data_IF_639705910142
#
_entry.id   IF_639705910142
#
_cell.length_a   1.000
_cell.length_b   1.000
_cell.length_c   1.000
_cell.angle_alpha   90.00
_cell.angle_beta   90.00
_cell.angle_gamma   90.00
#
_symmetry.space_group_name_H-M   'P 1'
#
loop_
_entity.id
_entity.type
_entity.pdbx_description
1 polymer ?
#
# COMPACT_ATOMS: atom_id res chain seq x y z
N UNK A 1 -17.02 4.77 -15.41
CA UNK A 1 -15.24 4.43 -14.81
C UNK A 1 -15.86 4.54 -13.23
N UNK A 2 -15.65 3.47 -12.27
CA UNK A 2 -15.87 3.88 -10.58
C UNK A 2 -14.82 4.37 -10.06
N UNK A 3 -15.19 5.37 -9.42
CA UNK A 3 -14.27 6.48 -8.60
C UNK A 3 -13.99 5.87 -7.04
N UNK A 4 -12.59 5.71 -6.74
CA UNK A 4 -13.60 5.96 -4.83
C UNK A 4 -13.36 6.93 -4.63
N UNK A 5 -13.79 8.42 -4.89
CA UNK A 5 -14.82 9.50 -4.63
C UNK A 5 -16.20 9.50 -4.18
N UNK A 6 -16.95 7.78 -5.15
CA UNK A 6 -17.99 7.61 -5.18
C UNK A 6 -18.72 6.66 -3.81
N UNK A 7 -17.21 6.22 -2.98
CA UNK A 7 -17.60 5.39 -2.14
C UNK A 7 -17.92 6.06 -1.02
N UNK A 8 -18.54 5.91 0.35
CA UNK A 8 -19.11 6.34 1.74
C UNK A 8 -19.61 5.01 2.36
N UNK A 9 -19.14 5.26 3.74
CA UNK A 9 -19.92 4.46 4.81
C UNK A 9 -20.59 5.09 5.38
N UNK A 10 -21.59 6.16 4.67
CA UNK A 10 -22.74 6.78 4.91
C UNK A 10 -23.83 6.27 4.08
N UNK A 11 -25.20 5.97 3.93
CA UNK A 11 -26.02 5.77 3.13
C UNK A 11 -27.17 7.15 2.94
N UNK A 12 -26.85 8.36 3.91
CA UNK A 12 -27.15 9.61 3.72
C UNK A 12 -26.47 10.78 2.39
N UNK A 13 -27.12 10.82 1.20
CA UNK A 13 -26.31 11.36 0.35
C UNK A 13 -26.36 13.35 0.30
N UNK A 14 -27.00 13.47 1.63
CA UNK A 14 -27.42 14.65 1.60
C UNK A 14 -26.27 15.25 2.43
N UNK A 15 -25.43 14.27 3.32
CA UNK A 15 -24.39 14.38 4.28
C UNK A 15 -23.40 14.03 3.55
N UNK A 16 -22.99 13.75 2.51
CA UNK A 16 -21.46 12.83 1.99
C UNK A 16 -20.52 14.13 1.90
N UNK A 17 -19.50 14.13 3.01
CA UNK A 17 -18.56 15.38 2.46
C UNK A 17 -17.75 15.26 1.40
N UNK A 18 -17.21 16.24 0.63
CA UNK A 18 -16.58 15.80 -0.64
C UNK A 18 -15.37 15.11 -0.40
N UNK A 19 -15.05 15.07 -1.61
CA UNK A 19 -13.59 13.82 -1.67
C UNK A 19 -12.59 15.01 -1.48
N UNK A 20 -11.58 14.50 -1.45
CA UNK A 20 -9.92 15.28 -1.11
C UNK A 20 -8.93 13.86 -1.36
N UNK A 21 -7.68 15.01 -1.19
CA UNK A 21 -6.62 13.84 -2.06
C UNK A 21 -6.34 13.52 -0.32
N UNK A 22 -5.87 12.51 -0.25
CA UNK A 22 -5.51 11.50 0.86
C UNK A 22 -3.95 10.94 0.25
N UNK A 23 -2.91 10.73 0.81
CA UNK A 23 -1.74 10.12 1.20
C UNK A 23 -1.92 9.12 1.69
N UNK A 24 -1.60 7.76 1.32
CA UNK A 24 -1.59 6.19 1.42
C UNK A 24 -0.84 6.27 2.38
N UNK A 25 0.75 6.70 2.16
CA UNK A 25 2.37 6.74 2.98
C UNK A 25 2.38 7.70 3.55
N UNK A 26 2.36 7.99 5.22
CA UNK A 26 3.00 8.93 5.39
C UNK A 26 3.83 9.10 6.46
N UNK A 27 4.36 10.30 7.26
CA UNK A 27 5.61 10.22 7.53
C UNK A 27 5.96 9.52 9.11
N UNK A 28 5.01 9.49 9.59
CA UNK A 28 4.33 9.18 11.48
C UNK A 28 4.05 7.67 11.06
N UNK A 29 3.94 6.52 9.95
CA UNK A 29 3.90 5.47 9.70
C UNK A 29 5.43 4.87 9.34
N UNK A 30 6.11 5.34 9.12
CA UNK A 30 7.58 4.64 8.63
C UNK A 30 8.63 4.51 9.17
N UNK A 31 9.15 5.58 10.58
CA UNK A 31 10.17 5.83 11.07
C UNK A 31 11.67 4.61 10.89
N UNK A 32 11.07 3.31 11.09
CA UNK A 32 12.17 2.01 10.66
C UNK A 32 12.23 1.44 9.87
N UNK A 33 11.56 1.91 8.73
CA UNK A 33 11.33 0.97 7.10
C UNK A 33 11.37 1.83 6.02
N UNK A 34 11.80 3.30 6.22
CA UNK A 34 12.32 4.19 4.97
C UNK A 34 13.45 3.10 4.44
N UNK A 35 14.40 3.09 4.90
CA UNK A 35 15.71 2.46 4.81
C UNK A 35 15.45 1.42 4.10
N UNK A 36 14.51 0.60 4.61
CA UNK A 36 14.73 -1.00 4.04
C UNK A 36 13.70 -0.28 2.83
N UNK A 37 12.84 0.34 2.27
CA UNK A 37 11.91 0.84 1.48
C UNK A 37 12.81 1.50 0.14
N UNK A 38 13.87 2.44 0.44
CA UNK A 38 14.75 3.17 -0.54
C UNK A 38 16.24 1.75 -1.09
N UNK A 39 16.29 0.92 -0.26
CA UNK A 39 17.06 -0.30 -0.80
C UNK A 39 15.97 -0.69 -1.68
N UNK A 40 15.04 -1.61 -1.11
CA UNK A 40 14.23 -2.45 -1.91
C UNK A 40 13.86 -2.56 -2.92
N UNK A 41 13.45 -0.62 -3.12
CA UNK A 41 13.12 -0.10 -4.54
C UNK A 41 14.50 0.44 -4.63
N UNK A 42 15.22 0.41 -4.89
CA UNK A 42 16.39 1.01 -5.82
C UNK A 42 16.71 2.34 -5.61
N UNK A 43 16.97 2.64 -4.71
CA UNK A 43 16.70 4.19 -4.56
C UNK A 43 17.58 4.65 -4.11
N UNK A 44 18.63 5.74 -4.19
CA UNK A 44 19.35 6.17 -3.30
C UNK A 44 19.06 6.47 -1.53
N UNK A 45 19.72 6.52 -0.89
CA UNK A 45 19.02 6.82 0.94
C UNK A 45 19.00 8.98 0.77
N UNK A 46 17.53 8.46 1.33
CA UNK A 46 17.07 9.86 1.71
C UNK A 46 16.32 10.43 0.45
N UNK A 47 16.39 9.78 -0.70
CA UNK A 47 15.71 9.63 -1.77
C UNK A 47 13.97 9.31 -1.80
N UNK A 48 13.65 8.60 -1.08
CA UNK A 48 12.03 8.43 -0.79
C UNK A 48 11.30 9.62 -0.80
N UNK A 49 10.59 10.13 -1.76
CA UNK A 49 9.55 11.13 -1.64
C UNK A 49 8.45 11.09 -1.56
N UNK A 50 7.81 10.90 -0.60
CA UNK A 50 6.43 10.76 -0.05
C UNK A 50 5.65 11.42 -0.19
N UNK A 51 6.05 12.85 -0.69
CA UNK A 51 4.91 14.09 -1.06
C UNK A 51 4.94 13.74 -2.67
N UNK A 52 4.86 12.75 -3.39
CA UNK A 52 4.71 12.88 -4.63
C UNK A 52 3.27 12.55 -5.07
N UNK A 53 2.68 12.75 -6.34
CA UNK A 53 1.10 12.89 -7.04
C UNK A 53 0.78 11.55 -6.88
N UNK A 54 2.01 10.32 -7.34
CA UNK A 54 1.83 8.79 -7.07
C UNK A 54 1.73 8.39 -5.81
N UNK A 55 1.97 8.97 -4.78
CA UNK A 55 1.08 8.29 -3.38
C UNK A 55 -0.26 8.71 -3.01
N UNK A 56 -0.93 9.73 -3.81
CA UNK A 56 -2.53 10.26 -3.87
C UNK A 56 -3.77 9.05 -4.23
N UNK A 57 -4.31 8.96 -3.77
CA UNK A 57 -5.65 9.12 -3.91
C UNK A 57 -6.95 10.12 -3.55
N UNK A 58 -8.24 10.52 -4.17
CA UNK A 58 -9.07 10.82 -4.74
C UNK A 58 -10.45 10.07 -3.76
N UNK A 59 -10.37 10.49 -2.29
CA UNK A 59 -11.59 9.67 -1.69
C UNK A 59 -12.30 10.69 -0.36
N UNK A 60 -13.46 10.38 0.21
CA UNK A 60 -14.42 10.81 0.80
C UNK A 60 -13.54 10.77 2.31
N UNK A 61 -13.79 11.83 3.04
CA UNK A 61 -13.38 11.57 4.53
C UNK A 61 -13.39 10.31 5.33
N UNK A 62 -14.52 9.91 5.31
CA UNK A 62 -14.90 8.52 5.97
C UNK A 62 -14.38 7.01 5.14
N UNK A 63 -14.12 7.51 4.21
CA UNK A 63 -13.49 6.34 3.52
C UNK A 63 -11.64 6.76 3.39
N UNK A 64 -11.02 7.56 4.14
CA UNK A 64 -9.98 8.05 4.18
C UNK A 64 -9.31 7.29 5.60
N UNK A 65 -10.66 8.03 6.13
CA UNK A 65 -10.29 7.22 7.84
C UNK A 65 -9.80 5.53 7.65
N UNK A 66 -10.79 4.90 7.35
CA UNK A 66 -10.38 3.50 6.51
C UNK A 66 -9.20 3.31 6.69
N UNK A 67 -8.63 3.66 5.35
CA UNK A 67 -7.21 3.49 5.05
C UNK A 67 -6.47 3.94 5.88
N UNK A 68 -6.62 5.36 7.14
CA UNK A 68 -5.60 6.09 7.85
C UNK A 68 -6.07 4.84 9.51
N UNK A 69 -6.88 4.31 9.40
CA UNK A 69 -7.11 2.77 10.35
C UNK A 69 -6.70 1.50 10.37
N UNK A 70 -6.11 1.47 8.95
CA UNK A 70 -5.79 -0.06 8.22
C UNK A 70 -6.92 -0.72 8.69
N UNK A 71 -8.12 -0.25 7.82
CA UNK A 71 -9.47 -1.29 8.11
C UNK A 71 -9.63 -1.58 6.38
N UNK A 72 -8.96 -1.15 5.59
CA UNK A 72 -8.93 -1.47 4.06
C UNK A 72 -7.55 -1.03 3.89
N UNK A 73 -7.22 -1.55 2.66
CA UNK A 73 -6.22 -1.33 1.55
C UNK A 73 -6.39 -1.22 -0.18
N UNK A 74 -5.73 -0.87 -0.41
CA UNK A 74 -5.62 -1.07 -2.22
C UNK A 74 -4.68 -2.28 -2.62
N UNK A 75 -4.81 -3.41 -2.93
CA UNK A 75 -4.38 -4.32 -3.80
C UNK A 75 -4.23 -3.96 -5.09
N UNK A 76 -3.09 -3.97 -5.76
CA UNK A 76 -2.97 -4.04 -6.97
C UNK A 76 -3.38 -5.34 -7.75
N UNK A 77 -3.62 -5.46 -9.05
CA UNK A 77 -3.93 -6.72 -9.60
C UNK A 77 -2.76 -7.84 -8.89
N UNK A 78 -3.31 -9.09 -9.63
CA UNK A 78 -2.24 -9.85 -8.84
C UNK A 78 -0.98 -10.16 -9.80
N UNK A 79 -1.50 -9.97 -10.67
CA UNK A 79 -0.26 -10.72 -12.00
C UNK A 79 0.95 -9.50 -11.86
N UNK A 80 0.81 -7.97 -11.31
CA UNK A 80 1.39 -6.60 -10.71
C UNK A 80 2.26 -7.06 -9.45
N UNK A 81 1.63 -7.70 -8.68
CA UNK A 81 1.86 -8.04 -7.27
C UNK A 81 2.91 -8.93 -7.45
N UNK A 82 2.60 -10.37 -8.59
CA UNK A 82 4.07 -10.96 -8.50
C UNK A 82 4.89 -10.47 -9.55
N UNK A 83 5.06 -9.61 -10.43
CA UNK A 83 5.62 -8.98 -10.95
C UNK A 83 6.41 -7.97 -9.86
N UNK A 84 5.90 -7.32 -9.02
CA UNK A 84 6.99 -6.75 -8.20
C UNK A 84 7.21 -7.12 -7.03
N UNK A 85 6.68 -8.81 -6.47
CA UNK A 85 7.51 -9.28 -5.47
C UNK A 85 8.81 -10.05 -6.25
N UNK A 86 8.72 -9.96 -7.52
CA UNK A 86 9.84 -10.75 -8.51
C UNK A 86 11.17 -9.86 -8.10
N UNK A 87 10.71 -8.23 -8.55
CA UNK A 87 11.48 -7.54 -8.63
C UNK A 87 12.19 -7.34 -6.82
N UNK A 88 11.66 -7.21 -5.92
CA UNK A 88 11.65 -7.08 -4.70
C UNK A 88 13.12 -8.15 -4.42
N UNK A 89 12.17 -9.29 -4.44
CA UNK A 89 13.27 -10.62 -4.55
C UNK A 89 14.73 -10.35 -5.11
N UNK A 90 14.14 -9.95 -6.56
CA UNK A 90 15.70 -9.92 -7.06
C UNK A 90 16.81 -8.41 -6.43
N UNK A 91 16.22 -7.81 -6.19
CA UNK A 91 17.23 -6.38 -5.14
C UNK A 91 17.30 -6.78 -3.67
N UNK A 92 16.93 -7.37 -2.49
CA UNK A 92 17.07 -8.28 -2.13
C UNK A 92 18.08 -9.13 -2.13
N UNK A 93 18.52 -10.37 -3.03
CA UNK A 93 19.57 -10.93 -3.95
C UNK A 93 20.69 -10.02 -4.08
N UNK A 94 20.53 -9.31 -4.76
CA UNK A 94 21.55 -7.89 -5.33
C UNK A 94 22.30 -7.26 -4.20
N UNK A 95 21.34 -7.13 -3.35
CA UNK A 95 21.43 -6.07 -2.22
C UNK A 95 22.83 -7.38 -1.21
N UNK A 96 22.13 -8.66 -0.53
CA UNK A 96 23.00 -9.45 -0.11
C UNK A 96 24.76 -9.68 -0.57
N UNK A 97 25.09 -9.62 -1.98
CA UNK A 97 26.01 -9.83 -3.12
C UNK A 97 26.45 -8.76 -2.99
N UNK A 98 25.98 -7.62 -2.72
CA UNK A 98 26.90 -6.62 -2.98
C UNK A 98 26.75 -5.93 -4.53
N UNK A 99 26.06 -6.31 -5.32
CA UNK A 99 25.60 -5.67 -6.48
C UNK A 99 24.48 -4.55 -6.53
N UNK A 100 24.71 -3.22 -7.71
CA UNK A 100 23.26 -2.53 -7.42
C UNK A 100 22.03 -2.73 -7.36
N UNK A 101 21.17 -2.60 -6.95
CA UNK A 101 19.70 -2.74 -6.97
C UNK A 101 18.86 -1.58 -8.29
N UNK A 102 18.06 -2.81 -8.80
CA UNK A 102 17.70 -2.03 -9.81
C UNK A 102 16.06 -0.63 -9.03
N UNK A 103 16.24 0.37 -9.97
CA UNK A 103 15.19 0.83 -9.52
C UNK A 103 13.65 0.81 -9.89
N UNK A 104 12.87 1.11 -8.16
CA UNK A 104 11.34 0.36 -8.76
C UNK A 104 10.70 1.11 -10.05
N UNK A 105 11.17 2.39 -10.46
CA UNK A 105 10.74 3.25 -11.20
C UNK A 105 11.02 3.06 -12.94
N UNK A 106 12.39 2.14 -12.72
CA UNK A 106 12.71 1.38 -13.74
C UNK A 106 11.93 0.08 -14.11
N UNK A 107 11.45 -0.49 -12.99
CA UNK A 107 10.88 -2.10 -12.93
C UNK A 107 8.88 -1.72 -13.91
N UNK A 108 8.48 -0.46 -13.24
CA UNK A 108 7.33 0.04 -13.11
C UNK A 108 6.99 1.05 -13.99
N UNK A 109 5.79 1.52 -15.27
CA UNK A 109 6.07 2.74 -15.67
C UNK A 109 5.09 3.80 -14.74
N UNK A 110 5.13 4.97 -15.13
CA UNK A 110 3.70 5.80 -14.27
C UNK A 110 3.09 6.03 -15.19
N UNK A 111 1.67 5.26 -14.72
CA UNK A 111 0.66 5.16 -15.29
C UNK A 111 -0.39 4.90 -14.54
N UNK A 112 -1.68 4.92 -14.96
CA UNK A 112 -2.75 4.19 -14.42
C UNK A 112 -2.45 2.67 -13.95
N UNK A 113 -2.85 2.16 -12.94
CA UNK A 113 -3.16 1.12 -12.56
C UNK A 113 -4.65 0.67 -11.54
N UNK A 114 -4.71 -0.92 -12.23
CA UNK A 114 -5.95 -1.24 -11.36
C UNK A 114 -5.68 -1.86 -9.91
N UNK A 115 -6.65 -1.74 -9.50
CA UNK A 115 -6.54 -1.78 -7.15
C UNK A 115 -7.70 -2.43 -7.17
N UNK A 116 -7.91 -3.59 -6.45
CA UNK A 116 -8.70 -3.43 -5.75
C UNK A 116 -8.71 -3.63 -4.54
N UNK A 117 -10.05 -2.81 -3.99
CA UNK A 117 -10.39 -2.43 -2.19
C UNK A 117 -10.49 -3.59 -1.37
N UNK A 118 -9.38 -3.93 -0.62
CA UNK A 118 -9.17 -5.27 -0.09
C UNK A 118 -9.65 -4.88 1.44
N UNK A 119 -10.70 -5.74 2.96
CA UNK A 119 -10.85 -5.39 3.69
C UNK A 119 -9.56 -6.27 4.50
N UNK A 120 -8.86 -5.24 5.44
CA UNK A 120 -7.35 -5.66 6.09
C UNK A 120 -8.18 -5.99 7.50
N UNK A 121 -8.99 -5.76 8.34
CA UNK A 121 -9.83 -5.85 9.53
C UNK A 121 -10.70 -7.00 9.66
N UNK A 122 -11.40 -7.80 10.47
CA UNK A 122 -12.21 -8.92 10.63
C UNK A 122 -13.23 -8.58 10.39
N UNK A 123 -13.67 -7.12 10.82
CA UNK A 123 -14.93 -6.84 10.44
C UNK A 123 -14.93 -5.34 9.85
N UNK A 124 -16.41 -5.01 9.54
CA UNK A 124 -15.90 -3.35 8.65
C UNK A 124 -17.88 -2.70 8.63
N UNK A 125 -17.81 -1.36 8.69
CA UNK A 125 -19.56 -0.98 7.86
C UNK A 125 -19.83 -1.58 6.69
N UNK A 126 -20.77 -1.19 6.57
CA UNK A 126 -21.13 -1.56 4.95
C UNK A 126 -20.17 -0.45 4.48
N UNK A 127 -20.29 -0.46 2.53
CA UNK A 127 -19.61 0.80 1.60
C UNK A 127 -20.93 1.26 1.04
N UNK A 128 -21.26 2.27 0.54
CA UNK A 128 -21.94 2.70 0.27
C UNK A 128 -21.16 3.40 -1.24
N UNK A 129 -21.67 3.08 -2.41
CA UNK A 129 -21.34 3.58 -3.77
C UNK A 129 -22.04 4.57 -4.30
N UNK A 130 -21.71 5.65 -4.84
CA UNK A 130 -22.41 6.89 -5.60
C UNK A 130 -22.26 5.50 -7.60
N UNK A 131 -23.44 5.64 -7.87
CA UNK A 131 -23.63 5.15 -9.52
C UNK A 131 -22.97 7.19 -9.90
N UNK A 132 -22.53 6.97 -11.52
CA UNK A 132 -21.86 7.75 -12.06
C UNK A 132 -22.57 9.25 -12.34
N UNK A 133 -24.24 9.00 -11.96
CA UNK A 133 -24.88 10.27 -12.12
C UNK A 133 -25.32 10.74 -10.41
N UNK A 134 -24.65 10.17 -9.27
CA UNK A 134 -24.66 10.51 -7.92
C UNK A 134 -25.95 10.34 -7.50
N UNK A 135 -27.03 9.85 -8.21
CA UNK A 135 -28.40 9.80 -7.59
C UNK A 135 -28.97 8.47 -6.68
N UNK A 136 -28.14 7.45 -7.12
CA UNK A 136 -28.43 5.97 -6.64
C UNK A 136 -27.24 5.69 -5.40
N UNK A 137 -27.64 5.18 -4.51
CA UNK A 137 -26.56 4.51 -3.76
C UNK A 137 -26.82 3.10 -3.95
N UNK A 138 -25.94 2.46 -4.19
CA UNK A 138 -25.50 0.83 -4.44
C UNK A 138 -24.89 0.72 -2.74
N UNK A 139 -25.61 0.02 -1.79
CA UNK A 139 -24.98 -0.60 -0.50
C UNK A 139 -24.36 -2.04 -1.14
N UNK A 140 -23.09 -1.93 -0.44
CA UNK A 140 -21.88 -3.34 -0.62
C UNK A 140 -21.35 -3.57 0.75
N UNK A 141 -21.75 -4.72 1.20
CA UNK A 141 -21.68 -5.80 2.03
C UNK A 141 -20.08 -6.13 2.39
N UNK A 142 -19.86 -5.88 3.77
CA UNK A 142 -18.60 -6.75 4.16
C UNK A 142 -18.36 -7.73 3.61
N UNK A 143 -17.34 -8.87 3.01
CA UNK A 143 -15.78 -8.27 2.58
C UNK A 143 -15.93 -7.19 1.31
N UNK A 144 -16.77 -6.95 1.00
CA UNK A 144 -16.58 -6.02 -0.27
C UNK A 144 -16.38 -6.47 -1.63
N UNK A 145 -16.76 -7.94 -1.89
CA UNK A 145 -16.46 -9.12 -2.87
C UNK A 145 -16.37 -8.12 -3.88
N UNK A 146 -18.29 -7.83 -4.23
CA UNK A 146 -18.91 -7.37 -5.41
C UNK A 146 -18.56 -5.46 -5.35
N UNK A 147 -17.27 -5.25 -4.67
CA UNK A 147 -16.85 -3.94 -5.61
C UNK A 147 -15.71 -4.04 -6.61
N UNK A 148 -15.76 -3.37 -7.79
CA UNK A 148 -15.47 -3.11 -9.23
C UNK A 148 -14.19 -3.09 -8.25
N UNK A 149 -13.21 -3.39 -9.61
CA UNK A 149 -11.58 -2.70 -9.85
C UNK A 149 -11.61 -1.07 -9.60
N UNK A 150 -10.49 -0.44 -8.81
CA UNK A 150 -10.61 0.67 -9.68
C UNK A 150 -9.31 1.25 -10.50
N UNK A 151 -8.91 2.16 -11.31
CA UNK A 151 -7.96 2.41 -11.95
C UNK A 151 -7.37 3.90 -11.22
N UNK A 152 -6.42 3.74 -10.90
CA UNK A 152 -5.93 4.98 -10.31
C UNK A 152 -4.60 4.79 -10.54
N UNK A 153 -4.17 6.57 -10.50
CA UNK A 153 -2.77 7.47 -10.83
C UNK A 153 -1.97 6.76 -9.64
N UNK A 154 -2.10 5.87 -8.66
CA UNK A 154 -1.13 5.83 -7.43
C UNK A 154 0.31 4.39 -8.08
N UNK A 155 0.86 4.82 -7.41
CA UNK A 155 2.36 3.84 -7.93
C UNK A 155 2.31 2.76 -6.88
N UNK A 156 1.99 1.25 -7.58
CA UNK A 156 1.91 0.35 -7.08
C UNK A 156 2.35 -0.01 -5.34
N UNK A 157 3.69 0.50 -5.59
CA UNK A 157 4.45 0.33 -4.58
C UNK A 157 4.32 0.99 -3.24
N UNK A 158 3.91 2.08 -3.23
CA UNK A 158 3.18 3.10 -2.33
C UNK A 158 2.03 1.96 -1.63
N UNK A 159 1.17 1.86 -2.18
CA UNK A 159 -0.16 1.29 -2.38
C UNK A 159 0.24 -0.38 -1.27
N UNK A 160 1.05 -1.18 -1.51
CA UNK A 160 1.39 -2.05 -1.30
C UNK A 160 2.45 -1.91 0.49
N UNK A 161 3.19 -0.68 0.22
CA UNK A 161 4.01 -0.67 1.26
C UNK A 161 2.79 -0.01 2.60
N UNK A 162 1.78 0.54 2.14
CA UNK A 162 0.65 0.96 3.12
C UNK A 162 -0.17 -0.63 3.81
N UNK A 163 -0.52 -0.74 2.21
CA UNK A 163 -1.76 -2.36 3.06
C UNK A 163 -0.67 -3.19 3.48
N UNK A 164 0.56 -3.66 3.75
CA UNK A 164 1.33 -4.60 3.93
C UNK A 164 2.24 -4.17 5.52
N UNK A 165 1.57 -2.91 6.25
CA UNK A 165 2.01 -3.32 7.53
C UNK A 165 0.84 -3.51 8.11
N UNK A 166 -0.18 -3.27 7.99
CA UNK A 166 -1.20 -4.00 8.80
C UNK A 166 -1.69 -5.31 8.45
N UNK A 167 -1.16 -6.08 7.15
CA UNK A 167 -1.59 -7.46 7.44
C UNK A 167 -0.53 -8.20 8.18
N UNK A 168 0.68 -7.83 8.83
CA UNK A 168 1.27 -8.21 9.43
C UNK A 168 0.75 -8.31 10.89
N UNK A 169 0.06 -7.28 10.88
CA UNK A 169 -0.16 -6.72 12.41
C UNK A 169 -1.44 -7.90 13.08
N UNK A 170 -2.80 -7.56 11.94
CA UNK A 170 -4.18 -8.46 12.19
C UNK A 170 -3.51 -9.78 11.72
N UNK A 171 -4.23 -10.79 12.49
CA UNK A 171 -3.93 -12.05 12.13
C UNK A 171 -5.22 -12.22 11.59
N UNK A 172 -5.57 -11.40 10.45
CA UNK A 172 -6.80 -11.12 9.54
C UNK A 172 -6.86 -12.68 8.79
N UNK A 173 -7.37 -13.74 8.54
CA UNK A 173 -7.55 -14.31 7.35
C UNK A 173 -8.34 -14.11 5.88
N UNK A 174 -8.66 -12.88 5.74
CA UNK A 174 -9.34 -12.39 4.80
C UNK A 174 -8.76 -12.34 3.15
N UNK A 175 -9.57 -12.52 1.80
CA UNK A 175 -9.41 -12.72 0.79
C UNK A 175 -7.92 -13.31 0.46
N UNK A 176 -7.60 -14.49 0.40
CA UNK A 176 -6.31 -14.83 0.64
C UNK A 176 -5.38 -14.90 -0.89
N UNK A 177 -6.30 -14.54 -1.77
CA UNK A 177 -5.49 -14.03 -2.88
C UNK A 177 -5.10 -12.86 -3.04
N UNK A 178 -5.09 -11.69 -2.33
CA UNK A 178 -4.86 -10.29 -2.18
C UNK A 178 -4.28 -10.50 -0.82
N UNK A 179 -4.34 -10.88 0.19
CA UNK A 179 -3.57 -10.90 1.36
C UNK A 179 -2.37 -11.47 1.72
N UNK A 180 -2.39 -12.60 0.70
CA UNK A 180 -0.81 -13.46 0.31
C UNK A 180 -0.42 -13.00 -0.04
N UNK A 181 -0.40 -12.43 -1.53
CA UNK A 181 1.02 -11.57 -2.15
C UNK A 181 1.54 -10.16 -1.26
N UNK A 182 0.08 -9.56 -0.70
CA UNK A 182 0.87 -8.15 0.32
C UNK A 182 1.77 -8.35 1.41
N UNK A 183 1.05 -9.21 1.85
CA UNK A 183 1.84 -9.71 3.00
C UNK A 183 3.53 -10.61 2.96
N UNK A 184 3.26 -11.32 1.28
CA UNK A 184 4.62 -11.80 1.11
C UNK A 184 4.99 -10.26 0.30
N UNK A 185 5.10 -9.65 0.41
CA UNK A 185 5.80 -8.32 -0.33
C UNK A 185 6.56 -7.93 1.09
N UNK A 186 5.06 -7.24 1.67
CA UNK A 186 5.83 -6.53 2.88
C UNK A 186 7.06 -7.51 4.09
N UNK A 187 6.79 -8.72 4.02
CA UNK A 187 8.26 -9.76 4.47
C UNK A 187 9.25 -8.59 3.92
N UNK A 188 9.54 -8.90 2.63
CA UNK A 188 10.63 -7.93 2.41
C UNK A 188 10.89 -6.69 2.71
N UNK A 189 10.13 -5.57 3.12
CA UNK A 189 9.87 -4.23 3.70
C UNK A 189 10.61 -4.10 5.29
N UNK A 190 10.35 -5.91 5.99
CA UNK A 190 10.30 -6.19 7.08
C UNK A 190 11.77 -7.04 7.59
N UNK A 191 12.34 -7.42 6.79
CA UNK A 191 13.47 -8.28 6.68
C UNK A 191 14.80 -8.23 5.85
N UNK A 192 14.46 -7.07 4.84
CA UNK A 192 15.33 -6.67 4.02
C UNK A 192 16.02 -5.31 4.83
N UNK A 193 16.61 -6.05 5.67
CA UNK A 193 17.65 -4.32 6.42
C UNK A 193 19.08 -4.94 5.69
N UNK A 194 19.42 -3.77 4.78
CA UNK A 194 20.81 -3.92 4.73
C UNK A 194 21.94 -3.97 5.84
N UNK A 195 22.99 -4.68 5.17
CA UNK A 195 24.29 -5.13 6.40
C UNK A 195 24.64 -3.73 6.51
N UNK A 196 24.59 -2.90 5.42
CA UNK A 196 25.04 -1.61 6.31
C UNK A 196 24.33 -0.89 7.18
N UNK A 197 23.08 -0.88 7.56
CA UNK A 197 22.28 -0.90 8.49
C UNK A 197 22.76 -1.17 9.65
N UNK A 198 23.73 -2.32 9.59
CA UNK A 198 24.38 -3.12 10.87
C UNK A 198 25.19 -2.06 11.51
N UNK A 199 25.97 -2.32 11.95
CA UNK A 199 27.68 -2.01 12.68
C UNK A 199 27.68 -3.24 13.16
N UNK A 200 29.29 -3.99 12.67
CA UNK A 200 29.43 -5.06 13.68
C UNK A 200 30.29 -4.01 15.39
N UNK A 201 29.95 -4.62 16.11
CA UNK A 201 30.44 -4.11 17.23
C UNK A 201 30.39 -6.10 18.08
N UNK A 202 32.29 -6.04 18.52
CA UNK A 202 32.49 -7.13 19.27
C UNK A 202 31.68 -8.66 18.40
N UNK A 203 32.09 -8.62 17.10
CA UNK A 203 32.06 -9.95 16.36
C UNK A 203 30.29 -9.88 16.03
N UNK A 204 29.28 -9.24 16.69
CA UNK A 204 27.72 -9.23 16.56
C UNK A 204 27.35 -8.07 15.87
N UNK A 205 26.40 -8.70 14.68
CA UNK A 205 25.65 -7.34 13.91
C UNK A 205 24.64 -6.66 14.64
N UNK A 206 24.58 -5.68 14.68
CA UNK A 206 23.61 -4.51 15.59
C UNK A 206 23.28 -3.37 14.84
N UNK A 207 21.78 -3.25 14.73
CA UNK A 207 21.04 -2.45 13.70
C UNK A 207 21.68 -0.82 14.50
N UNK A 208 21.92 -0.57 12.86
CA UNK A 208 22.40 1.33 13.46
C UNK A 208 21.32 2.17 13.17
N UNK A 209 20.26 2.00 14.25
CA UNK A 209 19.55 3.26 14.92
C UNK A 209 20.13 4.29 14.96
N UNK A 210 20.23 5.17 13.63
CA UNK A 210 20.33 6.70 13.73
C UNK A 210 19.15 7.34 14.23
N UNK A 211 19.06 7.72 14.76
CA UNK A 211 17.59 8.60 15.68
C UNK A 211 18.31 10.31 14.86
#
# INVERSE_FOLDING_TARGET
MSSLASLSTSPDIEKLQPAHHFRLLQDEDMTGIYHALEHLWGLPRGSVNLFTESNLIYVRADIAQLFWSQDIALAPATELMIKMRSFLESNNFAAHDGYQCSSCFGCLSLQEYEYKLTPIAEHGPPLYMLDSTGSELQKIEFPYDSLPAFKLDLYPFFATAHGGAAFLDKRSNHHPVYSRPLRSIYIFYCHSVPRWAYTRRDGKEHLRINL
#
